data_IF_483995780631
#
_entry.id   IF_483995780631
#
_cell.length_a   1.000
_cell.length_b   1.000
_cell.length_c   1.000
_cell.angle_alpha   90.00
_cell.angle_beta   90.00
_cell.angle_gamma   90.00
#
_symmetry.space_group_name_H-M   'P 1'
#
loop_
_entity.id
_entity.type
_entity.pdbx_description
1 polymer ?
#
# COMPACT_ATOMS: atom_id res chain seq x y z
N UNK A 1 -17.69 -2.88 -3.08
CA UNK A 1 -16.16 -3.99 -2.81
C UNK A 1 -15.05 -3.20 -2.33
N UNK A 2 -14.99 -2.66 -2.52
CA UNK A 2 -13.05 -1.52 -1.72
C UNK A 2 -13.77 -0.56 -0.74
N UNK A 3 -14.96 0.19 -1.27
CA UNK A 3 -15.54 1.08 0.18
C UNK A 3 -15.91 0.39 0.74
N UNK A 4 -16.78 -1.21 0.83
CA UNK A 4 -17.26 -1.67 1.93
C UNK A 4 -15.90 -2.48 2.43
N UNK A 5 -15.25 -2.92 2.34
CA UNK A 5 -13.93 -3.58 2.48
C UNK A 5 -13.68 -2.49 3.67
N UNK A 6 -12.62 -1.00 3.41
CA UNK A 6 -12.80 -0.28 4.01
C UNK A 6 -13.64 0.13 5.06
N UNK A 7 -14.31 0.31 4.92
CA UNK A 7 -15.68 0.65 6.19
C UNK A 7 -15.76 -0.53 7.27
N UNK A 8 -15.32 -1.71 6.50
CA UNK A 8 -15.43 -3.37 7.46
C UNK A 8 -13.98 -3.49 8.44
N UNK A 9 -13.24 -2.79 7.34
CA UNK A 9 -11.79 -3.23 8.35
C UNK A 9 -10.89 -2.02 8.75
N UNK A 10 -11.51 -1.02 8.56
CA UNK A 10 -10.71 0.80 8.64
C UNK A 10 -10.54 0.78 10.06
N UNK A 11 -11.11 -0.21 11.20
CA UNK A 11 -11.24 -0.26 12.76
C UNK A 11 -10.86 -1.31 12.73
N UNK A 12 -9.93 -2.54 12.22
CA UNK A 12 -9.80 -3.57 12.93
C UNK A 12 -8.33 -3.69 13.65
N UNK A 13 -7.96 -4.39 14.32
CA UNK A 13 -6.73 -4.42 14.80
C UNK A 13 -6.00 -5.51 14.34
N UNK A 14 -4.66 -5.55 14.23
CA UNK A 14 -4.03 -6.65 13.33
C UNK A 14 -4.25 -7.64 13.40
N UNK A 15 -4.26 -8.63 14.48
CA UNK A 15 -4.82 -9.83 14.94
C UNK A 15 -5.61 -10.20 14.02
N UNK A 16 -7.06 -9.12 13.88
CA UNK A 16 -8.14 -9.40 13.53
C UNK A 16 -8.46 -10.09 11.89
N UNK A 17 -7.55 -9.01 11.80
CA UNK A 17 -7.48 -8.96 10.01
C UNK A 17 -7.47 -10.74 9.53
N UNK A 18 -6.35 -11.47 9.93
CA UNK A 18 -6.25 -12.71 9.13
C UNK A 18 -7.89 -13.66 9.35
N UNK A 19 -7.95 -14.18 11.07
CA UNK A 19 -9.09 -14.17 11.12
C UNK A 19 -10.45 -14.06 10.16
N UNK A 20 -10.62 -12.45 10.37
CA UNK A 20 -11.65 -12.26 9.05
C UNK A 20 -11.46 -12.34 7.64
N UNK A 21 -10.49 -12.37 7.18
CA UNK A 21 -10.27 -13.28 5.84
C UNK A 21 -9.91 -14.48 5.90
N UNK A 22 -9.96 -15.31 6.92
CA UNK A 22 -9.82 -16.87 6.46
C UNK A 22 -8.49 -17.63 6.56
N UNK A 23 -7.52 -16.10 6.65
CA UNK A 23 -5.98 -16.53 6.22
C UNK A 23 -5.76 -16.81 4.92
N UNK A 24 -6.58 -15.43 4.04
CA UNK A 24 -6.51 -14.96 3.38
C UNK A 24 -6.23 -13.33 2.41
N UNK A 25 -5.73 -12.90 3.72
CA UNK A 25 -5.13 -11.80 3.65
C UNK A 25 -3.78 -11.48 2.45
N UNK A 26 -3.18 -12.43 2.74
CA UNK A 26 -1.82 -12.22 1.39
C UNK A 26 -1.95 -12.06 -0.21
N UNK A 27 -3.26 -13.03 -0.84
CA UNK A 27 -3.84 -13.18 -1.43
C UNK A 27 -4.33 -11.87 -1.78
N UNK A 28 -5.72 -11.41 -1.11
CA UNK A 28 -6.26 -10.07 -1.05
C UNK A 28 -5.26 -9.05 -1.12
N UNK A 29 -4.03 -9.01 -0.40
CA UNK A 29 -2.75 -7.78 -0.62
C UNK A 29 -2.45 -7.89 -1.95
N UNK A 30 -2.03 -9.49 -2.44
CA UNK A 30 -1.20 -9.10 -3.91
C UNK A 30 -2.25 -8.43 -4.54
N UNK A 31 -3.59 -9.10 -4.82
CA UNK A 31 -4.85 -8.52 -5.85
C UNK A 31 -5.03 -6.84 -5.44
N UNK A 32 -4.73 -6.34 -4.13
CA UNK A 32 -4.32 -4.95 -4.17
C UNK A 32 -3.65 -4.22 -4.65
N UNK A 33 -2.28 -4.93 -4.89
CA UNK A 33 -1.31 -4.31 -5.69
C UNK A 33 -1.32 -4.09 -6.60
N UNK A 34 -1.78 -5.25 -7.31
CA UNK A 34 -2.04 -5.45 -9.17
C UNK A 34 -3.34 -4.69 -9.33
N UNK A 35 -4.15 -4.12 -8.43
CA UNK A 35 -5.14 -3.21 -8.70
C UNK A 35 -4.53 -2.00 -8.90
N UNK A 36 -3.48 -1.40 -7.28
CA UNK A 36 -3.63 -0.25 -7.60
C UNK A 36 -1.92 0.18 -8.83
N UNK A 37 -1.58 -0.96 -9.33
CA UNK A 37 -0.45 -0.89 -10.37
C UNK A 37 -1.71 -0.28 -11.42
N UNK A 38 -2.11 -1.25 -11.83
CA UNK A 38 -3.58 -0.50 -12.80
C UNK A 38 -3.83 0.42 -12.79
N UNK A 39 -4.63 1.05 -11.82
CA UNK A 39 -5.11 2.08 -11.22
C UNK A 39 -4.47 3.47 -11.83
N UNK A 40 -3.60 3.50 -11.20
CA UNK A 40 -2.82 4.93 -10.86
C UNK A 40 -2.44 5.31 -12.22
N UNK A 41 -2.01 4.05 -12.80
CA UNK A 41 -1.69 4.60 -14.85
C UNK A 41 -2.88 5.37 -15.70
N UNK A 42 -4.31 5.71 -14.80
CA UNK A 42 -5.32 6.17 -15.55
C UNK A 42 -6.21 5.38 -15.87
N UNK A 43 -6.04 4.23 -15.43
CA UNK A 43 -7.19 2.84 -15.78
C UNK A 43 -8.65 2.59 -15.03
N UNK A 44 -8.35 3.65 -13.45
CA UNK A 44 -9.35 3.57 -12.72
C UNK A 44 -9.13 5.29 -11.67
N UNK A 45 -10.07 5.39 -11.29
CA UNK A 45 -10.55 6.66 -10.51
C UNK A 45 -10.09 5.85 -9.02
N UNK A 46 -9.80 5.08 -8.62
CA UNK A 46 -9.79 4.30 -7.42
C UNK A 46 -8.76 4.61 -6.26
N UNK A 47 -7.08 5.01 -7.10
CA UNK A 47 -6.11 5.18 -6.67
C UNK A 47 -6.22 5.66 -5.14
N UNK A 48 -6.68 6.52 -4.32
CA UNK A 48 -6.72 6.96 -3.33
C UNK A 48 -7.54 5.85 -2.35
N UNK A 49 -8.64 4.79 -2.50
CA UNK A 49 -9.56 3.95 -1.76
C UNK A 49 -8.25 3.01 -1.99
N UNK A 50 -7.79 2.76 -3.22
CA UNK A 50 -6.56 1.48 -3.18
C UNK A 50 -5.47 2.06 -2.09
N UNK A 51 -5.02 3.18 -1.73
CA UNK A 51 -4.22 3.14 -1.44
C UNK A 51 -4.30 3.44 1.10
N UNK A 52 -5.31 3.41 0.75
CA UNK A 52 -6.28 3.58 1.92
C UNK A 52 -5.85 1.69 1.91
N UNK A 53 -6.53 1.07 1.54
CA UNK A 53 -6.96 -0.18 1.82
C UNK A 53 -4.95 -1.02 2.08
N UNK A 54 -4.39 -0.47 1.22
CA UNK A 54 -2.99 -1.18 2.16
C UNK A 54 -2.64 -0.63 3.54
N UNK A 55 -3.17 0.67 3.27
CA UNK A 55 -2.81 0.76 4.81
C UNK A 55 -3.28 0.34 5.90
N UNK A 56 -4.58 -0.74 5.73
CA UNK A 56 -5.07 -1.10 6.89
C UNK A 56 -3.91 -2.70 6.98
N UNK A 57 -3.11 -3.00 5.69
CA UNK A 57 -2.11 -4.35 6.11
C UNK A 57 -0.88 -4.10 6.66
N UNK A 58 -1.00 -2.68 6.62
CA UNK A 58 0.35 -1.60 7.45
C UNK A 58 0.29 -1.57 9.07
N UNK A 59 -1.18 -1.31 9.11
CA UNK A 59 -1.44 -1.55 10.20
C UNK A 59 -1.28 -2.67 11.27
N UNK A 60 -1.75 -3.38 10.38
CA UNK A 60 -1.35 -5.45 11.14
C UNK A 60 -0.59 -5.40 12.44
N UNK A 61 -0.62 -6.41 12.83
CA UNK A 61 0.61 -7.49 13.61
C UNK A 61 1.40 -7.91 12.69
N UNK A 62 0.88 -8.35 11.45
CA UNK A 62 1.68 -9.16 10.60
C UNK A 62 2.10 -8.03 9.43
N UNK A 63 1.97 -7.22 9.43
CA UNK A 63 2.88 -5.35 8.89
C UNK A 63 3.71 -6.17 8.22
N UNK A 64 5.27 -6.70 8.72
CA UNK A 64 6.11 -6.73 8.41
C UNK A 64 6.33 -8.30 7.43
N UNK A 65 4.90 -8.94 7.52
CA UNK A 65 5.41 -9.72 6.05
C UNK A 65 4.72 -9.46 5.15
N UNK A 66 3.62 -8.26 5.56
CA UNK A 66 2.98 -7.89 4.44
C UNK A 66 3.71 -6.75 3.51
N UNK A 67 4.41 -5.71 4.35
CA UNK A 67 5.09 -5.20 3.80
C UNK A 67 6.67 -5.82 2.51
N UNK A 68 6.52 -6.90 3.32
CA UNK A 68 7.99 -7.53 2.39
C UNK A 68 7.51 -8.56 1.33
N UNK A 69 5.96 -9.34 1.19
CA UNK A 69 5.35 -9.35 0.19
C UNK A 69 4.92 -7.78 -0.75
N UNK A 70 4.56 -6.87 -0.67
CA UNK A 70 4.48 -5.94 -1.26
C UNK A 70 5.65 -5.07 -2.26
N UNK A 71 7.11 -5.12 -1.30
CA UNK A 71 8.45 -4.81 -1.89
C UNK A 71 8.72 -5.48 -3.45
N UNK A 72 8.01 -6.95 -2.47
CA UNK A 72 9.06 -8.27 -4.02
C UNK A 72 8.01 -8.25 -5.31
N UNK A 73 6.55 -7.64 -4.55
CA UNK A 73 5.50 -6.65 -5.77
C UNK A 73 6.14 -5.67 -6.47
N UNK A 74 6.52 -4.73 -6.15
CA UNK A 74 6.93 -3.59 -6.80
C UNK A 74 6.32 -2.50 -6.18
N UNK A 75 5.93 -2.66 -4.68
CA UNK A 75 4.74 -1.37 -4.38
C UNK A 75 5.50 -0.06 -4.21
N UNK A 76 6.97 -0.42 -3.46
CA UNK A 76 7.76 0.95 -3.57
C UNK A 76 7.93 1.77 -4.55
N UNK A 77 8.01 1.10 -6.36
CA UNK A 77 8.07 1.63 -7.31
C UNK A 77 6.57 2.54 -7.74
N UNK A 78 5.50 1.57 -7.02
CA UNK A 78 4.62 2.39 -8.03
C UNK A 78 4.05 3.53 -6.76
N UNK A 79 4.55 3.25 -5.49
CA UNK A 79 4.46 4.21 -4.96
C UNK A 79 5.11 6.00 -5.33
N UNK A 80 7.02 5.12 -5.51
CA UNK A 80 7.09 6.47 -5.99
C UNK A 80 6.90 7.78 -7.44
N UNK A 81 6.04 6.61 -8.26
CA UNK A 81 5.55 6.95 -9.57
C UNK A 81 4.65 7.65 -9.62
N UNK A 82 3.45 7.17 -8.68
CA UNK A 82 2.39 7.69 -7.86
C UNK A 82 2.44 9.51 -7.57
N UNK A 83 3.63 9.46 -7.23
CA UNK A 83 4.60 11.34 -6.20
C UNK A 83 4.78 11.50 -7.62
N UNK A 84 5.81 11.48 -8.72
CA UNK A 84 6.49 11.99 -9.51
C UNK A 84 5.57 12.50 -10.46
N UNK A 85 4.09 11.78 -10.86
CA UNK A 85 3.07 12.39 -11.41
C UNK A 85 2.51 13.52 -11.46
N UNK A 86 2.44 14.28 -12.91
CA UNK A 86 1.87 15.99 -12.82
C UNK A 86 0.49 15.40 -12.65
N UNK A 87 -0.12 14.73 -12.78
CA UNK A 87 -1.54 14.86 -12.51
C UNK A 87 -1.95 14.25 -11.78
N UNK A 88 -1.36 13.82 -10.71
CA UNK A 88 -1.75 13.21 -9.50
C UNK A 88 -1.90 13.95 -8.48
N UNK A 89 -3.60 14.13 -7.97
CA UNK A 89 -4.10 15.05 -7.07
C UNK A 89 -3.43 14.92 -5.39
N UNK A 90 -3.96 16.39 -4.85
CA UNK A 90 -3.10 16.39 -3.60
C UNK A 90 -3.54 15.03 -2.71
N UNK A 91 -4.48 14.44 -2.55
CA UNK A 91 -5.27 13.69 -1.48
C UNK A 91 -4.52 12.10 -2.23
N UNK A 92 -3.69 12.33 -3.26
CA UNK A 92 -3.05 10.81 -4.00
C UNK A 92 -2.16 11.00 -3.39
N UNK A 93 -1.48 12.21 -3.30
CA UNK A 93 0.12 11.98 -2.65
C UNK A 93 0.15 12.74 -1.21
N UNK A 94 -0.44 12.98 -0.56
CA UNK A 94 -0.91 12.98 1.24
C UNK A 94 -1.18 11.39 1.37
N UNK A 95 -1.78 10.71 0.71
CA UNK A 95 -2.19 9.25 0.98
C UNK A 95 -1.13 8.71 0.90
N UNK A 96 -0.33 8.74 -0.60
CA UNK A 96 0.62 7.91 -0.39
C UNK A 96 2.61 8.11 0.31
N UNK A 97 2.58 9.24 0.63
CA UNK A 97 3.34 9.66 1.43
C UNK A 97 3.04 9.41 2.89
N UNK A 98 1.72 9.05 3.32
CA UNK A 98 1.65 8.20 4.46
C UNK A 98 1.94 6.87 4.64
N UNK A 99 1.84 6.16 3.76
CA UNK A 99 2.08 4.89 3.41
C UNK A 99 3.74 4.48 3.64
N UNK A 100 4.35 5.27 2.39
CA UNK A 100 5.82 5.53 2.81
C UNK A 100 6.45 5.56 4.11
N UNK A 101 5.95 7.04 4.74
CA UNK A 101 5.94 6.99 6.02
C UNK A 101 6.03 6.09 7.13
N UNK A 102 4.82 5.43 6.58
CA UNK A 102 4.21 3.99 7.69
C UNK A 102 5.27 2.69 7.08
N UNK A 103 5.46 2.39 5.99
CA UNK A 103 6.58 1.57 5.86
C UNK A 103 7.88 1.70 6.30
N UNK A 104 8.40 3.20 6.28
CA UNK A 104 9.84 3.71 6.93
C UNK A 104 9.56 3.59 8.41
N UNK A 105 8.81 3.53 8.75
CA UNK A 105 8.14 3.51 10.48
C UNK A 105 8.73 1.83 11.08
N UNK A 106 8.24 1.39 10.14
CA UNK A 106 8.30 -0.81 10.70
C UNK A 106 9.72 -0.86 10.99
N UNK A 107 10.69 -0.66 9.98
CA UNK A 107 12.03 -0.90 10.37
C UNK A 107 13.37 -0.15 9.64
N UNK A 108 14.71 0.19 10.06
CA UNK A 108 15.82 0.28 9.32
C UNK A 108 15.82 -0.25 7.58
N UNK A 109 15.52 -1.87 7.51
CA UNK A 109 15.64 -1.83 6.40
C UNK A 109 14.93 -1.36 5.10
N UNK A 110 13.34 -0.75 5.68
CA UNK A 110 12.20 -0.50 4.77
C UNK A 110 12.74 1.18 4.55
N UNK A 111 13.50 2.02 5.31
CA UNK A 111 14.22 3.01 4.96
C UNK A 111 15.43 3.38 3.90
N UNK A 112 15.90 2.30 4.34
CA UNK A 112 17.19 2.11 3.24
C UNK A 112 16.46 1.79 1.83
N UNK A 113 15.29 0.55 1.38
CA UNK A 113 14.79 0.08 0.22
C UNK A 113 14.20 1.62 -0.17
N UNK A 114 13.21 2.00 1.06
CA UNK A 114 12.65 3.28 -0.24
C UNK A 114 14.15 4.35 -0.65
N UNK A 115 15.20 4.73 -0.13
CA UNK A 115 15.69 5.26 -0.65
C UNK A 115 16.71 4.67 -1.56
N UNK A 116 16.99 3.58 -1.36
CA UNK A 116 17.96 2.90 -3.32
C UNK A 116 16.94 2.63 -4.40
N UNK A 117 15.29 2.82 -4.00
CA UNK A 117 14.29 2.53 -5.25
C UNK A 117 14.49 4.18 -5.73
N UNK A 118 14.62 5.36 -5.07
CA UNK A 118 14.83 6.40 -5.27
C UNK A 118 16.17 6.67 -6.54
N UNK A 119 16.98 6.00 -6.23
CA UNK A 119 18.29 5.91 -6.96
C UNK A 119 17.57 5.23 -8.76
N UNK A 120 16.60 4.74 -8.96
CA UNK A 120 16.31 4.33 -10.37
C UNK A 120 15.33 5.17 -11.02
N UNK A 121 15.03 6.38 -10.93
CA UNK A 121 14.51 7.60 -11.83
C UNK A 121 15.21 8.62 -11.81
N UNK A 122 17.04 9.01 -11.65
CA UNK A 122 17.93 9.36 -12.26
C UNK A 122 18.55 8.81 -13.57
#
# INVERSE_FOLDING_TARGET
MLASFLNEFGSCSGSELEDRLSRGSSLLLARFLVWLQMSYLGYSRSTTLLLAAHGIFLQSTERDRYVAELIEGGFLLTLLDILMREECSEREKLATLDLLTQIALIGRRYKEAICESQGQFT
#
